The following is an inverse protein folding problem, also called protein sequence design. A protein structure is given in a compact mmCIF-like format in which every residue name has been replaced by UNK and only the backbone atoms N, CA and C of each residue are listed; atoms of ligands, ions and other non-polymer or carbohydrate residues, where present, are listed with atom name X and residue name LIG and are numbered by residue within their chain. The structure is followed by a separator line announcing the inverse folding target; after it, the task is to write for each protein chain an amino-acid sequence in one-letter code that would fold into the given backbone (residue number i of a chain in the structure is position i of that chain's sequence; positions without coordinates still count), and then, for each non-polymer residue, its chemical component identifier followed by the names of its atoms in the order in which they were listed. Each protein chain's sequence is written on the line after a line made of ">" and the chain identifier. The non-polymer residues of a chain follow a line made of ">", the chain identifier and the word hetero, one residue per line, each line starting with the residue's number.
data_IF_083351437636
#
_entry.id   IF_083351437636
#
_cell.length_a   1.000
_cell.length_b   1.000
_cell.length_c   1.000
_cell.angle_alpha   90.00
_cell.angle_beta   90.00
_cell.angle_gamma   90.00
#
_symmetry.space_group_name_H-M   'P 1'
#
loop_
_entity.id
_entity.type
_entity.pdbx_description
1 polymer ?
#
# COMPACT_ATOMS: atom_id res chain seq x y z
N UNK A 1 -44.46 -16.69 -34.78
CA UNK A 1 -44.83 -17.77 -34.96
C UNK A 1 -45.05 -18.82 -34.39
N UNK A 2 -45.66 -19.35 -33.14
CA UNK A 2 -45.18 -20.64 -32.53
C UNK A 2 -44.33 -22.02 -33.25
N UNK A 3 -43.19 -22.64 -32.37
CA UNK A 3 -43.16 -23.73 -32.39
C UNK A 3 -42.93 -24.44 -30.74
N UNK A 4 -43.92 -25.01 -30.79
CA UNK A 4 -43.66 -25.90 -29.12
C UNK A 4 -43.42 -27.62 -29.57
N UNK A 5 -42.57 -27.70 -28.69
CA UNK A 5 -42.47 -29.43 -28.74
C UNK A 5 -41.75 -29.40 -26.95
N UNK A 6 -42.98 -30.57 -26.99
CA UNK A 6 -43.05 -30.89 -25.35
C UNK A 6 -42.24 -31.96 -24.97
N UNK A 7 -41.36 -31.72 -23.61
CA UNK A 7 -40.94 -33.11 -23.02
C UNK A 7 -42.28 -33.53 -21.62
N UNK A 8 -42.12 -34.58 -21.68
CA UNK A 8 -42.90 -35.13 -20.50
C UNK A 8 -42.05 -35.67 -19.46
N UNK A 9 -42.44 -35.93 -17.87
CA UNK A 9 -41.81 -35.77 -16.73
C UNK A 9 -42.12 -37.33 -16.49
N UNK A 10 -41.15 -37.81 -15.95
CA UNK A 10 -41.19 -39.12 -15.37
C UNK A 10 -40.22 -38.77 -13.87
N UNK A 11 -40.55 -39.75 -12.49
CA UNK A 11 -40.11 -39.12 -11.36
C UNK A 11 -39.53 -39.96 -10.96
N UNK A 12 -38.21 -39.46 -10.14
CA UNK A 12 -37.46 -40.26 -8.95
C UNK A 12 -36.03 -40.79 -9.14
N UNK A 13 -35.28 -40.01 -9.32
CA UNK A 13 -33.73 -40.27 -8.58
C UNK A 13 -32.96 -39.06 -7.28
N UNK A 14 -32.92 -39.58 -6.20
CA UNK A 14 -33.17 -38.45 -5.51
C UNK A 14 -31.21 -39.08 -5.38
N UNK A 15 -30.34 -37.79 -5.86
CA UNK A 15 -28.65 -37.93 -6.05
C UNK A 15 -28.60 -36.73 -4.78
N UNK A 16 -28.31 -37.49 -3.28
CA UNK A 16 -27.91 -36.50 -2.43
C UNK A 16 -26.86 -36.34 -2.84
N UNK A 17 -26.53 -34.90 -2.99
CA UNK A 17 -24.85 -34.38 -3.25
C UNK A 17 -24.39 -34.24 -1.69
N UNK A 18 -23.44 -35.04 -1.36
CA UNK A 18 -22.20 -35.20 -0.45
C UNK A 18 -21.71 -33.86 -0.27
N UNK A 19 -22.19 -33.01 0.30
CA UNK A 19 -21.56 -31.61 -0.03
C UNK A 19 -20.49 -32.23 1.29
N UNK A 20 -19.41 -32.37 0.29
CA UNK A 20 -17.96 -32.52 0.93
C UNK A 20 -17.81 -30.58 1.89
N UNK A 21 -18.47 -30.67 2.74
CA UNK A 21 -17.96 -29.38 3.80
C UNK A 21 -16.93 -29.51 3.95
N UNK A 22 -15.97 -28.95 2.98
CA UNK A 22 -14.54 -28.66 3.32
C UNK A 22 -14.54 -27.16 4.64
N UNK A 23 -14.85 -27.80 5.45
CA UNK A 23 -14.68 -26.65 6.77
C UNK A 23 -12.81 -26.40 6.33
N UNK A 24 -12.86 -25.36 6.16
CA UNK A 24 -11.05 -24.42 6.03
C UNK A 24 -10.75 -24.77 7.89
N UNK A 25 -9.81 -25.69 7.99
CA UNK A 25 -9.58 -24.69 9.30
C UNK A 25 -9.09 -24.03 9.36
N UNK A 26 -10.20 -23.01 10.17
CA UNK A 26 -9.86 -21.40 10.43
C UNK A 26 -8.62 -21.72 11.79
N UNK A 27 -7.37 -20.96 11.49
CA UNK A 27 -6.60 -20.96 12.46
C UNK A 27 -6.85 -19.58 13.10
N UNK A 28 -8.20 -20.40 13.92
CA UNK A 28 -8.71 -19.27 15.14
C UNK A 28 -7.42 -19.41 16.19
N UNK A 29 -6.82 -17.61 16.64
CA UNK A 29 -5.87 -17.81 17.12
C UNK A 29 -4.82 -18.10 17.37
N UNK A 30 -4.51 -18.70 16.19
CA UNK A 30 -3.24 -18.78 15.59
C UNK A 30 -2.64 -18.28 14.48
N UNK A 31 -0.95 -18.48 14.09
CA UNK A 31 -0.55 -17.84 12.87
C UNK A 31 -0.90 -18.89 11.62
N UNK A 32 -0.90 -18.46 10.91
CA UNK A 32 -1.19 -19.05 9.43
C UNK A 32 -0.18 -18.76 8.33
N UNK A 33 0.72 -20.06 8.37
CA UNK A 33 1.57 -20.39 6.99
C UNK A 33 1.06 -20.31 5.67
N UNK A 34 2.02 -19.67 4.77
CA UNK A 34 1.07 -19.70 3.61
C UNK A 34 1.20 -21.02 3.10
N UNK A 35 1.42 -22.16 3.39
CA UNK A 35 1.47 -23.50 3.14
C UNK A 35 -0.08 -24.28 4.21
N UNK A 36 -0.53 -23.28 4.74
CA UNK A 36 -1.84 -23.70 5.41
C UNK A 36 -1.65 -24.78 6.40
N UNK A 37 -0.24 -24.25 7.31
CA UNK A 37 -0.15 -24.90 8.52
C UNK A 37 -0.44 -23.66 9.40
N UNK A 38 -1.20 -24.22 10.87
CA UNK A 38 -0.96 -23.09 11.94
C UNK A 38 0.07 -23.47 12.96
N UNK A 39 0.59 -22.23 13.05
CA UNK A 39 1.66 -22.01 14.25
C UNK A 39 1.15 -21.33 15.48
N UNK A 40 2.16 -21.83 16.93
CA UNK A 40 1.42 -20.36 17.82
C UNK A 40 1.72 -19.14 17.22
N UNK A 41 0.99 -18.51 17.97
CA UNK A 41 0.77 -16.83 17.55
C UNK A 41 2.31 -16.18 18.69
N UNK A 42 2.96 -17.15 19.20
CA UNK A 42 3.92 -17.02 20.03
C UNK A 42 5.18 -17.35 19.29
N UNK A 43 5.19 -17.94 18.37
CA UNK A 43 6.03 -18.62 17.06
C UNK A 43 6.08 -17.86 16.13
N UNK A 44 5.50 -16.88 16.31
CA UNK A 44 5.73 -15.42 15.41
C UNK A 44 7.20 -14.81 16.48
N UNK A 45 8.43 -14.21 14.98
CA UNK A 45 8.78 -13.18 15.60
C UNK A 45 9.89 -13.50 16.76
N UNK A 46 9.81 -14.85 16.72
CA UNK A 46 10.72 -15.19 18.00
C UNK A 46 12.31 -15.93 17.38
N UNK A 47 12.39 -15.68 16.16
CA UNK A 47 14.11 -15.75 15.65
C UNK A 47 13.77 -17.49 15.42
N UNK A 48 13.16 -18.27 15.60
CA UNK A 48 12.77 -19.46 14.63
C UNK A 48 11.89 -19.78 13.62
N UNK A 49 12.36 -20.60 12.54
CA UNK A 49 12.04 -20.65 11.60
C UNK A 49 11.07 -21.60 11.27
N UNK A 50 9.55 -21.59 11.64
CA UNK A 50 8.44 -22.74 11.86
C UNK A 50 7.69 -22.50 10.71
N UNK A 51 7.45 -21.84 10.06
CA UNK A 51 6.98 -21.79 9.01
C UNK A 51 7.55 -22.01 7.02
N UNK A 52 7.60 -22.99 6.48
CA UNK A 52 8.33 -23.75 5.86
C UNK A 52 9.48 -22.19 4.78
N UNK A 53 8.33 -21.63 4.48
CA UNK A 53 9.40 -20.10 3.69
C UNK A 53 9.32 -19.10 4.53
N UNK A 54 10.14 -19.29 6.05
CA UNK A 54 10.09 -18.80 7.56
C UNK A 54 9.12 -17.38 7.15
N UNK A 55 7.52 -17.01 6.89
CA UNK A 55 6.64 -16.23 7.24
C UNK A 55 6.24 -16.22 8.28
N UNK A 56 6.48 -16.62 9.32
CA UNK A 56 6.81 -16.11 11.02
C UNK A 56 7.71 -15.56 11.22
N UNK A 57 8.87 -14.96 10.54
CA UNK A 57 9.74 -14.36 11.02
C UNK A 57 10.05 -12.68 10.38
N UNK A 58 8.65 -12.71 9.50
CA UNK A 58 8.45 -11.29 8.46
C UNK A 58 7.39 -10.48 9.02
N UNK A 59 7.62 -9.05 8.67
CA UNK A 59 6.58 -8.12 9.40
C UNK A 59 6.73 -7.78 10.60
N UNK A 60 7.41 -8.34 11.78
CA UNK A 60 7.82 -8.25 13.03
C UNK A 60 7.95 -6.94 13.67
N UNK A 61 8.72 -5.82 12.57
CA UNK A 61 8.34 -4.38 12.68
C UNK A 61 7.55 -3.54 12.23
N UNK A 62 6.86 -2.98 13.02
CA UNK A 62 5.75 -1.48 12.23
C UNK A 62 6.25 -0.36 12.93
N UNK A 63 5.75 0.98 12.27
CA UNK A 63 5.54 1.84 12.85
C UNK A 63 4.02 2.81 12.83
N UNK A 64 3.30 3.19 13.92
CA UNK A 64 2.31 3.17 14.43
C UNK A 64 2.00 4.89 14.83
N UNK A 65 0.56 5.05 14.03
CA UNK A 65 0.44 6.73 14.50
C UNK A 65 1.14 7.92 13.88
N UNK A 66 0.67 9.21 13.97
CA UNK A 66 1.19 10.41 13.20
C UNK A 66 2.90 10.39 13.87
N UNK A 67 3.15 10.26 15.00
CA UNK A 67 4.42 9.99 14.98
C UNK A 67 5.69 8.98 14.97
N UNK A 68 5.27 8.00 14.38
CA UNK A 68 5.81 6.77 13.67
C UNK A 68 6.50 6.37 14.69
N UNK A 69 5.88 5.70 15.65
CA UNK A 69 6.05 5.00 17.13
C UNK A 69 6.59 4.00 16.40
N UNK A 70 7.72 3.27 16.63
CA UNK A 70 8.61 2.16 16.63
C UNK A 70 7.55 1.14 17.60
N UNK A 71 7.09 -0.10 16.94
CA UNK A 71 6.60 -1.36 18.00
C UNK A 71 6.88 -2.83 17.05
N UNK A 72 7.23 -3.42 17.80
CA UNK A 72 7.40 -4.43 17.35
C UNK A 72 7.10 -5.21 18.17
N UNK A 73 7.02 -6.69 17.35
CA UNK A 73 5.78 -8.05 17.69
C UNK A 73 6.77 -8.83 18.43
N UNK A 74 6.13 -9.24 19.43
CA UNK A 74 6.97 -10.47 20.78
C UNK A 74 5.94 -11.09 21.55
N UNK A 75 6.33 -12.54 21.54
CA UNK A 75 4.95 -13.34 22.52
C UNK A 75 3.48 -12.94 21.38
N UNK A 76 3.30 -12.53 20.22
CA UNK A 76 1.81 -12.43 19.73
C UNK A 76 1.20 -11.18 20.06
N UNK A 77 2.09 -10.23 20.58
CA UNK A 77 1.95 -8.84 21.49
C UNK A 77 2.62 -7.54 20.27
N UNK A 78 2.13 -6.56 20.19
CA UNK A 78 2.78 -5.47 19.67
C UNK A 78 3.25 -4.77 20.59
N UNK A 79 4.29 -4.25 20.64
CA UNK A 79 5.22 -3.54 21.87
C UNK A 79 5.51 -2.64 21.67
N UNK A 80 5.57 -1.32 22.13
CA UNK A 80 6.53 -0.14 22.10
C UNK A 80 8.05 -0.07 22.60
N UNK A 81 8.55 -0.08 21.34
CA UNK A 81 10.18 0.31 22.09
C UNK A 81 10.83 1.29 22.58
N UNK A 82 11.28 1.20 24.04
CA UNK A 82 11.82 2.39 24.56
C UNK A 82 13.03 2.83 24.15
N UNK A 83 13.70 4.03 24.54
CA UNK A 83 14.95 4.73 23.99
C UNK A 83 16.30 4.44 24.90
N UNK A 84 15.90 3.68 25.72
CA UNK A 84 16.65 3.07 26.58
C UNK A 84 17.44 2.17 25.42
N UNK A 85 18.98 1.94 25.63
CA UNK A 85 19.95 0.81 24.71
C UNK A 85 19.89 0.84 23.90
N UNK A 86 18.79 1.90 23.04
CA UNK A 86 18.72 1.60 21.57
C UNK A 86 19.76 2.52 20.67
N UNK A 87 20.06 2.04 19.94
CA UNK A 87 21.49 2.36 18.70
C UNK A 87 21.24 2.49 17.78
N UNK A 88 21.68 3.04 16.43
CA UNK A 88 21.58 3.21 15.12
C UNK A 88 21.17 1.92 14.39
N UNK A 89 22.35 0.53 15.14
CA UNK A 89 22.01 -0.51 14.43
C UNK A 89 20.96 -1.24 14.61
N UNK A 90 20.12 -1.34 15.48
CA UNK A 90 18.76 -1.59 16.02
C UNK A 90 18.27 -0.73 15.03
N UNK A 91 18.09 0.34 14.80
CA UNK A 91 17.93 1.47 13.74
C UNK A 91 17.52 0.97 12.43
N UNK A 92 18.88 0.41 11.58
CA UNK A 92 19.15 -0.03 10.35
C UNK A 92 18.44 -1.56 10.13
N UNK A 93 18.47 -2.23 11.39
CA UNK A 93 17.70 -3.47 11.22
C UNK A 93 16.72 -3.25 11.27
N UNK A 94 15.70 -2.67 11.96
CA UNK A 94 14.05 -2.32 11.78
C UNK A 94 13.16 -1.76 10.80
N UNK A 95 14.40 -1.00 10.10
CA UNK A 95 14.05 -0.28 8.50
C UNK A 95 14.36 -1.51 7.55
N UNK A 96 15.09 -2.43 7.67
CA UNK A 96 15.35 -3.08 7.03
C UNK A 96 14.42 -4.52 6.74
N UNK A 97 13.64 -4.43 8.03
CA UNK A 97 12.31 -5.15 8.43
C UNK A 97 10.87 -4.72 7.69
N UNK A 98 11.42 -3.39 7.88
CA UNK A 98 10.37 -2.78 6.73
C UNK A 98 10.15 -2.33 5.56
N UNK A 99 11.42 -3.12 5.13
CA UNK A 99 11.65 -3.24 3.78
C UNK A 99 12.32 -2.62 3.01
N UNK A 100 12.95 -0.92 4.19
CA UNK A 100 14.06 0.12 3.35
C UNK A 100 15.72 -0.72 3.65
N UNK A 101 16.33 -0.52 2.72
CA UNK A 101 17.60 -1.12 2.69
C UNK A 101 18.67 0.04 2.08
N UNK A 102 19.71 0.49 3.46
CA UNK A 102 21.04 1.56 3.24
C UNK A 102 21.92 1.28 2.52
N UNK A 103 22.04 0.03 1.42
CA UNK A 103 22.88 -0.65 0.76
C UNK A 103 23.70 0.31 -0.34
N UNK A 104 22.50 1.04 -0.88
CA UNK A 104 22.65 1.96 -2.25
C UNK A 104 22.91 3.44 -2.01
N UNK A 105 22.14 4.34 -0.45
CA UNK A 105 22.04 5.71 -0.34
C UNK A 105 23.21 6.36 -0.99
N UNK A 106 24.03 6.67 -2.05
CA UNK A 106 24.70 7.63 -2.32
C UNK A 106 24.64 8.96 -1.38
N UNK A 107 25.34 8.52 -0.26
CA UNK A 107 25.46 10.08 0.21
C UNK A 107 24.02 10.21 1.61
N UNK A 108 24.53 9.93 2.38
CA UNK A 108 24.69 10.52 3.61
C UNK A 108 24.45 9.59 5.41
N UNK A 109 25.10 10.00 6.23
CA UNK A 109 24.68 9.44 7.62
C UNK A 109 23.33 10.02 7.75
N UNK A 110 22.01 9.97 7.49
CA UNK A 110 21.20 10.73 7.69
C UNK A 110 19.26 10.28 7.68
N UNK A 111 19.09 8.96 7.04
CA UNK A 111 17.82 8.84 6.87
C UNK A 111 17.28 7.22 7.98
N UNK A 112 18.22 7.17 9.21
CA UNK A 112 17.23 6.25 10.04
C UNK A 112 17.51 7.71 11.47
N UNK A 113 16.63 8.35 11.51
CA UNK A 113 16.51 9.17 12.30
C UNK A 113 15.12 8.57 12.92
N UNK A 114 16.31 7.98 14.54
CA UNK A 114 15.31 7.72 15.54
C UNK A 114 15.20 8.66 16.75
N UNK A 115 14.09 8.97 16.61
CA UNK A 115 14.23 10.43 17.34
C UNK A 115 13.22 10.00 18.63
N UNK A 116 13.45 11.03 20.10
CA UNK A 116 12.69 10.61 21.19
C UNK A 116 11.52 10.94 21.36
N UNK A 117 10.91 9.98 22.00
CA UNK A 117 9.12 11.05 22.12
C UNK A 117 8.97 10.82 23.45
N UNK A 118 8.62 11.57 24.27
CA UNK A 118 8.04 11.86 26.01
C UNK A 118 6.58 11.88 25.58
N UNK A 119 6.30 10.39 26.56
CA UNK A 119 5.01 10.34 26.21
C UNK A 119 4.37 10.74 27.38
N UNK A 120 3.42 11.78 27.45
CA UNK A 120 2.83 11.87 28.62
C UNK A 120 1.36 10.95 28.97
N UNK A 121 1.15 10.29 29.68
CA UNK A 121 0.53 9.35 30.12
C UNK A 121 -0.06 9.91 30.96
N UNK A 122 -1.20 9.81 31.01
CA UNK A 122 -2.59 9.45 32.17
C UNK A 122 -3.09 8.33 31.66
N UNK A 123 -2.95 7.46 33.11
CA UNK A 123 -3.60 6.54 33.01
C UNK A 123 -3.40 4.98 32.08
N UNK A 124 -2.24 4.33 32.77
CA UNK A 124 -2.83 3.01 31.97
C UNK A 124 -0.99 2.05 31.89
N UNK A 125 -0.88 1.35 33.60
CA UNK A 125 0.13 0.69 33.80
C UNK A 125 0.20 -0.55 32.89
N UNK A 126 1.28 -0.60 32.84
CA UNK A 126 2.37 -1.64 32.69
C UNK A 126 3.82 -2.01 32.01
N UNK A 127 4.56 -1.82 32.95
CA UNK A 127 6.20 -1.10 32.18
C UNK A 127 5.32 -0.02 31.55
N UNK A 128 6.49 0.99 32.22
CA UNK A 128 7.17 2.41 31.46
C UNK A 128 8.23 2.20 31.19
N UNK A 129 9.00 2.82 30.46
CA UNK A 129 10.18 3.19 30.31
C UNK A 129 11.03 3.90 31.05
N UNK A 130 11.83 3.53 32.23
CA UNK A 130 12.94 4.25 32.81
C UNK A 130 13.08 5.71 32.56
N UNK A 131 12.85 5.98 31.49
CA UNK A 131 12.51 7.86 30.79
C UNK A 131 11.46 7.98 30.29
N UNK A 132 10.72 7.64 30.40
CA UNK A 132 9.23 7.89 29.62
C UNK A 132 9.48 8.39 28.22
N UNK A 133 10.30 7.72 27.82
CA UNK A 133 10.61 7.69 26.17
C UNK A 133 10.53 6.88 25.59
N UNK A 134 10.05 6.64 24.46
CA UNK A 134 9.82 5.95 23.33
C UNK A 134 10.31 6.04 21.68
N UNK A 135 11.00 5.27 20.60
CA UNK A 135 11.47 5.50 19.57
C UNK A 135 10.48 5.77 18.63
N UNK A 136 11.13 6.64 18.17
CA UNK A 136 10.32 6.84 16.76
C UNK A 136 11.34 6.73 15.58
N UNK A 137 10.76 6.05 14.70
CA UNK A 137 11.89 5.72 13.41
C UNK A 137 11.26 5.95 12.01
N UNK A 138 11.82 6.91 11.44
CA UNK A 138 11.97 6.96 9.57
C UNK A 138 13.05 6.26 9.02
N UNK A 139 12.62 5.67 8.30
CA UNK A 139 13.63 5.25 7.07
C UNK A 139 13.76 5.28 6.08
N UNK A 140 12.78 6.62 5.53
CA UNK A 140 12.91 6.98 4.03
C UNK A 140 12.73 8.22 4.15
N UNK A 141 13.49 9.14 3.66
CA UNK A 141 12.59 10.67 3.29
C UNK A 141 11.92 10.45 1.97
N UNK A 142 10.56 10.88 2.22
CA UNK A 142 9.46 10.67 1.48
C UNK A 142 8.64 11.91 1.57
N UNK A 143 7.37 11.77 0.38
CA UNK A 143 6.29 12.68 0.82
C UNK A 143 6.97 14.40 0.31
N UNK A 144 7.98 14.64 0.25
CA UNK A 144 8.51 15.80 -0.44
C UNK A 144 8.04 16.16 -1.75
N UNK A 145 8.17 17.89 -1.82
CA UNK A 145 8.04 17.95 -3.30
C UNK A 145 8.83 18.85 -4.02
N UNK A 146 10.71 19.12 -3.83
CA UNK A 146 11.25 20.02 -3.22
C UNK A 146 11.56 20.75 -4.46
N UNK A 147 11.55 20.59 -5.74
CA UNK A 147 11.21 21.51 -7.02
C UNK A 147 9.82 22.17 -7.19
N UNK A 148 8.92 22.02 -6.44
CA UNK A 148 7.55 22.57 -6.52
C UNK A 148 7.34 23.61 -5.64
N UNK A 149 7.12 24.61 -6.06
CA UNK A 149 6.22 25.76 -5.91
C UNK A 149 5.28 26.33 -6.11
N UNK A 150 3.93 26.57 -4.82
CA UNK A 150 2.54 26.73 -4.91
C UNK A 150 2.56 27.85 -5.49
N UNK A 151 2.81 28.76 -6.50
CA UNK A 151 1.99 29.85 -6.78
C UNK A 151 1.27 30.14 -7.54
N UNK A 152 0.12 29.15 -8.43
CA UNK A 152 -0.99 29.23 -8.93
C UNK A 152 -1.51 27.42 -8.21
N UNK A 153 -3.04 27.91 -8.24
CA UNK A 153 -3.90 26.87 -8.05
C UNK A 153 -5.08 26.99 -8.15
N UNK A 154 -5.38 25.96 -9.51
CA UNK A 154 -6.73 25.87 -10.24
C UNK A 154 -5.95 25.26 -11.79
N UNK A 155 -5.82 23.87 -11.80
CA UNK A 155 -5.41 23.34 -13.08
C UNK A 155 -5.89 21.89 -13.15
N UNK A 156 -6.24 21.90 -14.84
CA UNK A 156 -6.54 20.28 -15.25
C UNK A 156 -5.17 19.42 -15.28
N UNK A 157 -4.09 20.37 -16.02
CA UNK A 157 -2.64 19.82 -16.13
C UNK A 157 -2.13 19.89 -15.26
N UNK A 158 -0.97 18.95 -15.03
CA UNK A 158 0.15 18.81 -13.79
C UNK A 158 1.54 19.84 -13.98
N UNK A 159 2.08 19.89 -13.23
CA UNK A 159 3.61 20.66 -13.74
C UNK A 159 4.68 19.52 -12.96
N UNK A 160 5.67 19.77 -13.97
CA UNK A 160 6.75 18.69 -13.50
C UNK A 160 7.93 19.36 -11.89
N UNK A 161 7.72 17.72 -11.30
CA UNK A 161 7.95 18.32 -9.78
C UNK A 161 6.43 18.11 -8.77
N UNK A 162 5.49 18.29 -9.38
CA UNK A 162 4.48 18.69 -8.90
C UNK A 162 3.97 16.91 -8.07
N UNK A 163 3.85 15.90 -8.63
CA UNK A 163 3.63 14.72 -8.31
C UNK A 163 4.94 13.62 -8.59
N UNK A 164 5.98 14.18 -7.77
CA UNK A 164 7.32 13.33 -8.10
C UNK A 164 7.58 11.85 -7.65
N UNK A 165 6.42 11.20 -7.33
CA UNK A 165 6.12 9.96 -6.79
C UNK A 165 5.57 9.45 -7.95
N UNK A 166 4.89 10.18 -9.17
CA UNK A 166 3.65 9.90 -10.07
C UNK A 166 4.43 8.46 -11.03
N UNK A 167 4.33 7.38 -11.54
CA UNK A 167 4.46 6.35 -12.64
C UNK A 167 3.95 6.04 -13.57
N UNK A 168 4.12 6.11 -14.58
CA UNK A 168 3.96 5.60 -15.87
C UNK A 168 3.77 4.14 -15.86
N UNK A 169 3.40 3.62 -15.79
CA UNK A 169 3.49 1.59 -16.12
C UNK A 169 2.79 1.57 -17.61
N UNK A 170 4.07 0.74 -18.91
CA UNK A 170 3.83 0.48 -19.78
C UNK A 170 3.83 -1.03 -20.13
N UNK A 171 2.85 -1.39 -20.50
CA UNK A 171 3.15 -3.05 -21.17
C UNK A 171 3.15 -2.65 -22.80
N UNK A 172 4.01 -3.47 -23.24
CA UNK A 172 4.67 -3.73 -24.70
C UNK A 172 4.92 -2.24 -25.10
N UNK A 173 4.98 -1.53 -24.16
CA UNK A 173 5.84 0.36 -24.85
C UNK A 173 4.16 0.96 -25.05
N UNK A 174 3.14 0.32 -24.19
CA UNK A 174 1.97 1.29 -24.39
C UNK A 174 1.56 1.97 -22.86
N UNK A 175 1.27 2.78 -22.31
CA UNK A 175 0.80 2.99 -21.38
C UNK A 175 -0.51 2.40 -20.95
N UNK A 176 -0.52 1.44 -19.78
CA UNK A 176 -1.71 1.05 -19.27
C UNK A 176 -2.11 1.41 -17.86
N UNK A 177 -1.36 1.67 -17.01
CA UNK A 177 -1.71 1.62 -15.73
C UNK A 177 -1.07 2.82 -15.01
N UNK A 178 -0.81 4.00 -13.93
CA UNK A 178 -0.31 4.76 -13.03
C UNK A 178 0.34 3.66 -12.30
N UNK A 179 1.24 4.14 -11.19
CA UNK A 179 1.29 3.58 -10.23
C UNK A 179 2.37 5.16 -8.97
N UNK A 180 2.90 4.81 -8.25
CA UNK A 180 3.49 5.33 -6.98
C UNK A 180 4.51 4.60 -6.93
N UNK A 181 6.07 5.61 -6.41
CA UNK A 181 6.93 5.37 -6.12
C UNK A 181 6.88 5.02 -4.48
N UNK A 182 7.29 4.12 -3.97
CA UNK A 182 7.23 3.72 -2.50
C UNK A 182 8.58 3.68 -1.31
N UNK A 183 9.60 3.10 -2.31
CA UNK A 183 10.93 3.12 -2.08
C UNK A 183 11.86 3.31 -3.52
N UNK A 184 13.02 3.27 -3.29
CA UNK A 184 14.06 3.17 -4.40
C UNK A 184 13.87 2.14 -5.86
N UNK A 185 13.36 0.89 -5.19
CA UNK A 185 13.09 -0.18 -5.94
C UNK A 185 12.18 -0.69 -6.49
N UNK A 186 10.62 0.00 -5.51
CA UNK A 186 9.36 -0.58 -5.27
C UNK A 186 8.69 0.69 -6.15
N UNK A 187 7.70 0.31 -6.34
CA UNK A 187 6.30 0.68 -7.57
C UNK A 187 5.12 0.26 -6.70
N UNK A 188 4.05 0.65 -6.50
CA UNK A 188 2.69 0.16 -5.69
C UNK A 188 1.86 0.60 -7.24
N UNK A 189 1.00 -0.23 -7.15
CA UNK A 189 0.22 -0.27 -8.48
C UNK A 189 -1.32 -1.32 -8.20
N UNK A 190 -2.10 -1.03 -8.94
CA UNK A 190 -3.52 -2.04 -8.78
C UNK A 190 -2.93 -3.16 -9.43
N UNK A 191 -3.33 -4.50 -8.67
CA UNK A 191 -3.82 -5.98 -9.30
C UNK A 191 -3.84 -5.98 -10.63
N UNK A 192 -5.41 -5.51 -10.85
CA UNK A 192 -5.41 -5.50 -11.88
C UNK A 192 -5.53 -5.30 -13.41
N UNK A 193 -4.17 -4.28 -13.01
CA UNK A 193 -3.25 -3.93 -14.36
C UNK A 193 -2.35 -5.00 -14.66
N UNK A 194 -1.91 -5.90 -13.73
CA UNK A 194 -0.71 -6.62 -13.82
C UNK A 194 -1.27 -8.06 -13.90
N UNK A 195 -2.50 -8.49 -13.42
CA UNK A 195 -3.23 -9.88 -13.22
C UNK A 195 -3.35 -10.44 -14.56
N UNK A 196 -2.53 -11.52 -14.40
CA UNK A 196 -2.61 -12.08 -16.17
C UNK A 196 -1.69 -12.08 -17.36
N UNK A 197 -0.92 -10.57 -16.57
CA UNK A 197 -0.05 -10.22 -17.91
C UNK A 197 1.42 -9.83 -17.24
N UNK A 198 1.42 -10.57 -15.54
CA UNK A 198 2.97 -10.47 -15.13
C UNK A 198 3.86 -11.06 -15.25
N UNK A 199 4.48 -10.66 -16.42
CA UNK A 199 5.85 -10.91 -17.51
C UNK A 199 6.21 -9.60 -17.42
N UNK A 200 7.38 -9.66 -16.49
CA UNK A 200 8.52 -8.52 -16.16
C UNK A 200 8.91 -7.49 -17.03
N UNK A 201 9.81 -8.84 -18.75
CA UNK A 201 10.06 -8.41 -19.39
C UNK A 201 9.49 -7.59 -20.43
N UNK A 202 8.10 -7.39 -20.44
CA UNK A 202 7.24 -7.00 -20.92
C UNK A 202 6.73 -5.71 -20.75
N UNK A 203 7.13 -5.30 -19.75
CA UNK A 203 7.12 -3.94 -18.38
C UNK A 203 8.03 -3.15 -18.74
N UNK A 204 7.19 -2.04 -18.89
CA UNK A 204 8.84 -0.87 -18.52
C UNK A 204 8.06 0.50 -17.67
N UNK A 205 8.88 0.78 -17.02
CA UNK A 205 8.30 1.98 -16.01
C UNK A 205 9.06 3.12 -16.44
N UNK A 206 8.09 4.25 -16.30
CA UNK A 206 8.37 5.61 -16.09
C UNK A 206 8.57 6.50 -15.85
N UNK A 207 9.18 7.82 -15.01
CA UNK A 207 8.85 8.52 -14.17
C UNK A 207 9.62 9.38 -14.26
N UNK A 208 9.37 10.79 -13.67
CA UNK A 208 9.67 11.93 -13.59
C UNK A 208 9.48 12.80 -14.97
N UNK A 209 8.49 12.35 -15.42
CA UNK A 209 7.69 13.20 -16.31
C UNK A 209 6.38 13.25 -16.59
N UNK A 210 5.91 14.34 -17.17
CA UNK A 210 4.81 14.95 -16.91
C UNK A 210 3.97 14.88 -18.54
N UNK A 211 4.40 14.47 -19.36
CA UNK A 211 4.31 14.39 -21.21
C UNK A 211 5.06 13.14 -21.37
N UNK A 212 4.04 12.38 -22.27
CA UNK A 212 4.24 11.29 -23.18
C UNK A 212 3.54 10.72 -24.39
N UNK A 213 4.32 10.34 -24.94
CA UNK A 213 5.91 9.76 -25.06
C UNK A 213 6.76 10.73 -25.12
N UNK A 214 7.55 10.83 -24.21
CA UNK A 214 8.72 11.64 -24.45
C UNK A 214 10.18 11.11 -25.43
N UNK A 215 10.53 11.39 -26.67
CA UNK A 215 11.87 10.90 -26.37
C UNK A 215 13.34 11.04 -25.70
N UNK A 216 13.82 10.03 -25.32
CA UNK A 216 14.85 9.90 -24.23
C UNK A 216 14.60 9.67 -22.87
N UNK A 217 12.86 9.18 -22.78
CA UNK A 217 13.15 9.08 -21.74
C UNK A 217 13.64 7.52 -20.63
N UNK A 218 13.71 7.78 -19.85
CA UNK A 218 14.34 6.27 -18.80
C UNK A 218 13.41 5.62 -18.92
N UNK A 219 13.84 4.41 -19.86
CA UNK A 219 12.71 3.18 -19.58
C UNK A 219 13.73 2.00 -18.09
N UNK A 220 12.73 2.35 -17.14
CA UNK A 220 13.33 1.70 -16.71
C UNK A 220 12.85 -0.10 -16.30
N UNK A 221 13.63 -0.85 -16.54
CA UNK A 221 13.45 -2.53 -16.56
C UNK A 221 12.82 -3.36 -14.87
N UNK A 222 11.91 -3.75 -15.06
CA UNK A 222 10.70 -4.87 -14.19
C UNK A 222 11.36 -5.64 -13.54
N UNK A 223 12.10 -5.95 -12.29
CA UNK A 223 12.99 -7.63 -11.95
C UNK A 223 11.83 -8.43 -11.73
N UNK A 224 10.72 -8.30 -10.99
CA UNK A 224 9.52 -8.49 -10.65
C UNK A 224 8.19 -7.90 -10.13
N UNK A 225 6.72 -8.94 -10.76
CA UNK A 225 6.16 -7.97 -10.38
C UNK A 225 4.89 -9.04 -9.08
N UNK A 226 4.56 -8.41 -8.12
CA UNK A 226 3.52 -9.12 -7.12
C UNK A 226 2.33 -8.42 -7.19
N UNK A 227 1.13 -9.43 -6.82
CA UNK A 227 -0.02 -9.26 -7.01
C UNK A 227 -1.00 -9.81 -5.66
N UNK A 228 -1.54 -8.85 -5.34
CA UNK A 228 -2.05 -9.70 -3.77
C UNK A 228 -2.80 -11.14 -4.53
N UNK A 229 -2.44 -12.64 -3.26
CA UNK A 229 -2.56 -13.17 -3.92
C UNK A 229 -4.10 -14.06 -3.90
N UNK A 230 -4.78 -13.46 -2.61
CA UNK A 230 -6.40 -12.96 -2.40
C UNK A 230 -7.03 -12.34 -3.64
N UNK A 231 -6.55 -11.62 -4.42
CA UNK A 231 -7.04 -10.66 -5.70
C UNK A 231 -7.73 -11.36 -6.62
N UNK A 232 -9.18 -11.29 -7.13
CA UNK A 232 -9.52 -11.79 -7.58
C UNK A 232 -10.72 -11.10 -9.08
N UNK A 233 -10.76 -11.44 -10.25
CA UNK A 233 -10.93 -10.01 -10.87
C UNK A 233 -12.30 -9.61 -11.04
N UNK A 234 -13.52 -10.81 -10.51
CA UNK A 234 -14.95 -10.23 -9.86
C UNK A 234 -14.91 -10.26 -8.79
N UNK A 235 -13.92 -9.80 -7.85
CA UNK A 235 -14.23 -9.73 -6.26
C UNK A 235 -13.62 -8.31 -5.97
N UNK A 236 -13.45 -7.46 -6.77
CA UNK A 236 -13.35 -6.20 -6.47
C UNK A 236 -12.22 -5.37 -5.43
N UNK A 237 -11.82 -6.91 -4.53
CA UNK A 237 -11.18 -6.58 -3.20
C UNK A 237 -9.38 -7.28 -3.13
N UNK A 238 -9.05 -6.59 -2.73
CA UNK A 238 -7.44 -6.91 -2.64
C UNK A 238 -6.61 -6.56 -4.15
N UNK A 239 -6.95 -5.48 -4.47
CA UNK A 239 -6.59 -4.62 -6.05
C UNK A 239 -5.57 -4.01 -5.32
N UNK A 240 -4.14 -4.61 -5.32
CA UNK A 240 -3.23 -4.17 -5.38
C UNK A 240 -1.80 -5.13 -5.97
N UNK A 241 -0.67 -4.72 -6.05
CA UNK A 241 0.07 -5.11 -6.72
C UNK A 241 1.52 -4.42 -6.31
N UNK A 242 2.47 -5.25 -6.43
CA UNK A 242 4.09 -4.28 -6.24
C UNK A 242 4.70 -4.52 -7.47
N UNK A 243 5.72 -3.69 -8.09
CA UNK A 243 6.82 -3.97 -8.81
C UNK A 243 7.67 -3.56 -8.40
N UNK A 244 9.35 -4.52 -8.35
CA UNK A 244 10.41 -4.27 -8.16
C UNK A 244 11.00 -3.99 -9.39
N UNK A 245 12.03 -2.86 -9.36
CA UNK A 245 12.78 -2.04 -10.42
C UNK A 245 14.63 -2.84 -10.52
N UNK A 246 14.78 -3.48 -11.15
CA UNK A 246 16.09 -3.87 -11.49
C UNK A 246 17.21 -2.78 -10.87
N UNK A 247 17.26 -1.76 -11.09
CA UNK A 247 17.63 -0.96 -10.20
C UNK A 247 17.46 -0.13 -9.43
N UNK A 248 17.74 0.30 -8.52
CA UNK A 248 17.33 1.61 -7.87
C UNK A 248 16.94 3.00 -8.71
N UNK A 249 15.95 4.01 -8.51
CA UNK A 249 16.06 5.51 -8.72
C UNK A 249 16.73 5.70 -7.61
N UNK A 250 16.92 6.97 -8.80
CA UNK A 250 18.07 7.90 -8.24
C UNK A 250 16.79 9.07 -8.01
N UNK A 251 16.83 9.75 -6.67
CA UNK A 251 16.06 10.74 -6.22
C UNK A 251 16.63 12.44 -6.52
N UNK A 252 15.90 13.12 -7.32
CA UNK A 252 16.38 14.25 -7.42
C UNK A 252 15.64 15.66 -7.80
N UNK A 253 14.40 15.61 -6.79
CA UNK A 253 13.40 16.35 -6.74
C UNK A 253 12.17 16.69 -7.82
N UNK A 254 12.43 16.12 -8.45
CA UNK A 254 11.49 15.24 -9.72
C UNK A 254 10.85 13.78 -9.70
N UNK A 255 11.71 12.86 -9.40
CA UNK A 255 11.59 11.66 -8.56
C UNK A 255 11.96 11.47 -7.07
N UNK A 256 10.88 11.56 -6.40
CA UNK A 256 10.83 10.79 -4.83
C UNK A 256 9.61 10.42 -4.91
N UNK A 257 9.79 9.77 -3.77
CA UNK A 257 8.56 8.55 -3.22
C UNK A 257 7.64 9.23 -2.46
N UNK A 258 6.74 8.83 -2.35
CA UNK A 258 5.39 9.04 -1.31
C UNK A 258 5.80 8.32 -0.20
N UNK A 259 5.40 8.83 1.35
CA UNK A 259 5.33 7.73 2.30
C UNK A 259 3.96 7.19 2.14
N UNK A 260 4.17 6.15 2.68
CA UNK A 260 3.01 5.27 3.08
C UNK A 260 2.77 5.71 4.85
N UNK A 261 1.49 5.57 4.73
CA UNK A 261 0.82 5.87 6.06
C UNK A 261 1.41 4.74 6.75
N UNK A 262 1.21 5.13 8.56
CA UNK A 262 2.09 4.76 9.48
C UNK A 262 0.73 3.52 9.85
N UNK A 263 0.98 2.63 10.56
CA UNK A 263 -0.28 1.16 10.99
C UNK A 263 -0.86 2.32 12.38
N UNK A 264 -2.33 1.89 12.02
CA UNK A 264 -3.56 2.77 13.33
C UNK A 264 -3.45 4.53 12.52
N UNK A 265 -2.88 4.95 11.18
CA UNK A 265 -3.08 6.00 10.97
C UNK A 265 -4.92 6.13 9.98
N UNK A 266 -5.63 7.47 10.46
CA UNK A 266 -7.29 7.52 9.70
C UNK A 266 -6.99 8.96 9.14
N UNK A 267 -7.54 9.00 8.12
CA UNK A 267 -8.20 10.01 6.98
C UNK A 267 -9.40 10.33 7.49
N UNK A 268 -9.81 11.69 7.97
CA UNK A 268 -11.19 11.96 8.23
C UNK A 268 -11.67 12.46 6.81
N UNK A 269 -13.06 12.19 6.96
CA UNK A 269 -13.88 11.95 5.63
C UNK A 269 -14.09 13.36 4.76
N UNK A 270 -13.89 13.74 4.48
CA UNK A 270 -13.97 15.78 3.22
C UNK A 270 -12.67 15.79 3.40
N UNK A 271 -11.70 15.12 3.80
CA UNK A 271 -10.30 15.64 3.76
C UNK A 271 -9.87 15.50 2.30
N UNK A 272 -9.37 16.59 1.77
CA UNK A 272 -9.17 17.09 0.34
C UNK A 272 -7.55 16.02 -0.01
N UNK A 273 -7.76 15.43 -0.92
CA UNK A 273 -6.36 14.55 -1.36
C UNK A 273 -6.72 14.98 -3.01
N UNK A 274 -5.34 14.54 -3.52
CA UNK A 274 -5.15 14.33 -4.71
C UNK A 274 -4.48 13.65 -5.36
N UNK A 275 -5.43 13.51 -7.02
CA UNK A 275 -5.47 12.16 -7.41
C UNK A 275 -4.51 12.52 -9.02
N UNK A 276 -3.81 12.12 -9.83
CA UNK A 276 -2.50 12.27 -11.10
C UNK A 276 -2.74 11.16 -11.22
N UNK A 277 -2.36 11.02 -13.23
CA UNK A 277 -2.78 10.04 -13.88
C UNK A 277 -2.54 10.54 -15.50
N UNK A 278 -2.38 9.92 -15.95
CA UNK A 278 -2.51 9.59 -18.10
C UNK A 278 -3.56 9.23 -18.26
N UNK A 279 -4.36 9.27 -17.44
CA UNK A 279 -5.84 8.38 -17.81
C UNK A 279 -6.40 8.92 -18.32
N UNK A 280 -8.23 8.22 -19.46
CA UNK A 280 -8.88 9.29 -20.14
C UNK A 280 -9.34 10.00 -20.10
N UNK A 281 -9.50 11.73 -20.48
CA UNK A 281 -10.45 12.38 -19.46
C UNK A 281 -11.47 12.70 -19.62
N UNK A 282 -12.21 11.59 -20.94
CA UNK A 282 -13.85 10.94 -20.97
C UNK A 282 -13.80 9.72 -20.59
N UNK A 283 -15.30 9.22 -20.32
CA UNK A 283 -15.48 7.61 -20.52
C UNK A 283 -15.40 7.15 -21.72
N UNK A 284 -14.27 6.17 -21.54
CA UNK A 284 -14.25 5.33 -23.14
C UNK A 284 -12.94 5.90 -24.05
N UNK A 285 -12.47 7.14 -23.31
CA UNK A 285 -11.62 7.88 -24.21
C UNK A 285 -9.89 7.50 -24.41
N UNK A 286 -8.92 8.30 -25.02
CA UNK A 286 -7.48 7.55 -24.82
C UNK A 286 -6.98 8.12 -23.62
N UNK A 287 -5.89 7.46 -23.75
CA UNK A 287 -5.00 7.79 -22.52
C UNK A 287 -4.68 9.26 -22.94
N UNK A 288 -4.21 10.25 -21.77
CA UNK A 288 -4.19 11.23 -22.28
C UNK A 288 -2.38 11.33 -22.37
N UNK A 289 -1.40 12.25 -23.41
CA UNK A 289 -0.59 12.96 -23.50
C UNK A 289 0.20 13.62 -22.24
N UNK A 290 -0.40 14.23 -21.43
CA UNK A 290 0.12 15.19 -20.51
C UNK A 290 -0.66 14.41 -19.32
N UNK A 291 0.27 14.55 -17.94
CA UNK A 291 -0.09 14.48 -16.46
C UNK A 291 -1.05 15.52 -16.36
N UNK A 292 -2.02 14.70 -16.09
CA UNK A 292 -3.63 15.89 -15.27
C UNK A 292 -3.40 15.11 -13.83
N UNK A 293 -4.18 16.30 -13.02
CA UNK A 293 -4.49 15.99 -11.99
C UNK A 293 -5.58 16.91 -11.04
N UNK A 294 -6.34 16.19 -10.30
CA UNK A 294 -7.86 16.56 -9.79
C UNK A 294 -7.89 16.71 -8.05
N UNK A 295 -8.49 17.81 -7.62
CA UNK A 295 -8.44 17.97 -5.87
C UNK A 295 -9.58 17.22 -5.86
N UNK A 296 -10.10 15.64 -5.18
CA UNK A 296 -11.24 15.33 -4.63
C UNK A 296 -10.78 15.03 -3.16
N UNK A 297 -12.19 14.81 -2.25
CA UNK A 297 -12.35 14.39 -1.41
C UNK A 297 -12.53 13.13 -0.95
N UNK A 298 -12.32 12.87 0.03
CA UNK A 298 -12.67 11.64 0.73
C UNK A 298 -13.98 11.03 1.02
N UNK A 299 -14.15 10.19 0.88
CA UNK A 299 -15.92 10.18 1.74
C UNK A 299 -15.89 8.60 2.04
N UNK A 300 -17.03 9.05 3.30
CA UNK A 300 -16.92 8.03 4.52
C UNK A 300 -17.31 6.41 3.75
N UNK A 301 -17.20 5.56 4.25
CA UNK A 301 -17.49 4.31 3.84
C UNK A 301 -19.21 3.90 3.74
N UNK A 302 -19.64 5.12 4.97
CA UNK A 302 -21.51 4.57 4.67
C UNK A 302 -21.71 5.31 3.90
N UNK A 303 -21.17 6.34 3.61
CA UNK A 303 -21.37 7.50 2.19
C UNK A 303 -21.98 6.48 0.96
N UNK A 304 -20.49 5.92 0.48
CA UNK A 304 -20.16 5.35 -0.55
C UNK A 304 -20.77 4.22 -0.81
N UNK A 305 -21.84 3.26 0.39
CA UNK A 305 -22.33 2.18 0.43
C UNK A 305 -23.76 2.39 0.07
N UNK A 306 -24.10 3.72 0.16
CA UNK A 306 -25.35 4.13 -0.26
C UNK A 306 -26.15 3.41 -1.53
N UNK A 307 -27.59 3.00 -1.29
CA UNK A 307 -28.03 2.08 -2.51
C UNK A 307 -27.92 2.74 -3.71
N UNK A 308 -27.79 4.30 -3.64
CA UNK A 308 -27.70 4.98 -5.06
C UNK A 308 -26.35 5.19 -5.51
N UNK A 309 -25.49 5.08 -4.69
CA UNK A 309 -23.80 5.00 -5.09
C UNK A 309 -23.08 3.37 -5.51
N UNK A 310 -23.16 2.98 -4.48
CA UNK A 310 -22.88 1.57 -4.93
C UNK A 310 -23.29 0.26 -3.93
N UNK A 311 -24.56 0.18 -3.06
CA UNK A 311 -25.27 -0.95 -3.08
C UNK A 311 -24.42 -1.88 -2.10
N UNK A 312 -23.68 -1.22 -1.73
CA UNK A 312 -22.90 -2.25 0.11
C UNK A 312 -21.55 -2.73 -0.73
N UNK A 313 -21.39 -2.58 -2.18
CA UNK A 313 -19.75 -2.95 -2.57
C UNK A 313 -18.92 -2.69 -2.18
N UNK A 314 -18.85 -2.03 -1.24
CA UNK A 314 -17.39 -1.24 -0.64
C UNK A 314 -17.13 -2.07 0.81
N UNK A 315 -15.95 -2.81 0.07
CA UNK A 315 -15.51 -3.71 1.41
C UNK A 315 -14.59 -2.40 2.53
N UNK A 316 -14.18 -3.11 3.48
CA UNK A 316 -13.25 -2.53 4.33
C UNK A 316 -11.98 -2.04 3.76
N UNK A 317 -11.30 -3.09 3.27
CA UNK A 317 -10.18 -2.56 2.24
C UNK A 317 -10.58 -1.73 1.47
N UNK A 318 -11.38 -0.80 0.65
CA UNK A 318 -11.22 0.02 -0.20
C UNK A 318 -11.61 1.17 0.81
N UNK A 319 -11.32 2.81 -0.36
CA UNK A 319 -12.12 3.85 0.30
C UNK A 319 -12.26 4.74 -0.89
N UNK A 320 -13.18 5.57 -0.66
CA UNK A 320 -13.63 6.40 -1.88
C UNK A 320 -13.51 7.66 -1.70
N UNK A 321 -13.27 8.13 -2.78
CA UNK A 321 -12.92 10.25 -3.52
C UNK A 321 -13.58 10.10 -4.19
N UNK A 322 -13.89 11.47 -4.02
CA UNK A 322 -14.98 12.61 -5.29
C UNK A 322 -15.50 13.01 -4.87
N UNK A 323 -16.66 13.84 -5.97
CA UNK A 323 -17.59 14.48 -5.48
C UNK A 323 -18.93 13.93 -6.15
N UNK A 324 -19.89 13.60 -5.22
CA UNK A 324 -21.03 12.65 -5.38
C UNK A 324 -22.09 13.80 -6.83
N UNK A 325 -21.99 14.78 -6.52
CA UNK A 325 -22.58 15.64 -8.34
C UNK A 325 -22.15 14.62 -9.55
N UNK A 326 -20.83 14.25 -9.22
CA UNK A 326 -19.75 13.77 -10.01
C UNK A 326 -18.96 14.90 -11.07
N UNK A 327 -18.47 15.15 -12.01
CA UNK A 327 -17.79 16.14 -12.65
C UNK A 327 -16.23 15.87 -12.64
N UNK A 328 -15.82 15.33 -11.22
CA UNK A 328 -14.08 15.36 -11.17
C UNK A 328 -14.09 13.84 -10.49
N UNK A 329 -13.12 12.90 -11.21
CA UNK A 329 -13.11 11.63 -11.24
C UNK A 329 -11.60 11.18 -11.69
N UNK A 330 -11.10 10.07 -10.91
CA UNK A 330 -10.02 9.05 -12.18
C UNK A 330 -10.76 8.48 -13.27
N UNK A 331 -9.76 8.34 -14.14
CA UNK A 331 -10.70 7.32 -15.38
C UNK A 331 -9.61 6.49 -15.64
N UNK A 332 -10.41 5.50 -17.11
CA UNK A 332 -9.27 4.61 -17.51
C UNK A 332 -7.86 4.84 -17.87
N UNK A 333 -6.85 4.61 -17.38
CA UNK A 333 -5.55 4.22 -17.38
C UNK A 333 -4.73 5.15 -16.18
N UNK A 334 -5.64 5.88 -15.40
CA UNK A 334 -5.20 6.40 -13.50
C UNK A 334 -5.39 5.06 -12.80
N UNK A 335 -5.84 3.77 -13.34
CA UNK A 335 -5.53 2.48 -12.47
C UNK A 335 -3.69 2.33 -12.13
N UNK A 336 -4.35 2.23 -10.60
CA UNK A 336 -3.36 1.69 -10.01
C UNK A 336 -2.39 3.28 -9.47
N UNK A 337 -2.71 4.24 -10.12
CA UNK A 337 -2.62 5.80 -9.64
C UNK A 337 -2.53 6.24 -8.16
N UNK A 338 -1.94 7.19 -7.86
CA UNK A 338 -2.08 7.96 -6.49
C UNK A 338 -3.34 8.49 -6.36
N UNK A 339 -3.98 8.08 -5.37
CA UNK A 339 -4.46 8.91 -3.94
C UNK A 339 -3.87 9.40 -3.21
N UNK A 340 -3.04 10.68 -2.94
CA UNK A 340 -2.51 11.38 -2.64
C UNK A 340 -2.82 12.30 -1.36
N UNK A 341 -2.69 12.40 0.06
CA UNK A 341 -3.07 13.15 0.94
C UNK A 341 -1.78 13.74 1.18
N UNK A 342 -2.03 15.41 1.62
CA UNK A 342 -1.21 16.26 2.74
C UNK A 342 -1.77 16.06 4.27
N UNK A 343 -0.80 15.50 4.98
CA UNK A 343 -0.87 15.95 6.22
C UNK A 343 0.19 16.05 6.66
N UNK A 344 0.20 17.39 7.56
CA UNK A 344 1.59 17.94 8.27
C UNK A 344 2.63 18.38 7.59
N UNK A 345 2.29 18.93 6.46
CA UNK A 345 3.27 19.12 5.12
C UNK A 345 3.80 18.04 4.76
N UNK A 346 3.55 16.91 5.03
CA UNK A 346 3.98 15.32 4.21
C UNK A 346 2.93 14.71 3.60
N UNK A 347 3.24 14.10 2.21
CA UNK A 347 2.52 13.67 1.59
C UNK A 347 2.50 12.07 1.69
N UNK A 348 1.17 11.70 1.68
CA UNK A 348 0.83 10.45 2.24
C UNK A 348 0.12 9.42 1.01
N UNK A 349 0.68 8.47 0.78
CA UNK A 349 -0.41 7.37 -0.21
C UNK A 349 -1.35 6.75 0.40
N UNK A 350 -2.72 7.39 0.18
CA UNK A 350 -3.60 6.89 0.87
C UNK A 350 -4.03 6.09 0.32
N UNK A 351 -4.45 5.87 -1.01
CA UNK A 351 -5.41 4.90 -1.60
C UNK A 351 -4.40 4.57 -3.08
N UNK A 352 -4.64 3.74 -3.61
CA UNK A 352 -4.25 3.35 -5.21
C UNK A 352 -5.84 3.02 -5.80
N UNK A 353 -5.79 3.75 -6.99
CA UNK A 353 -6.90 4.11 -7.73
C UNK A 353 -7.40 2.01 -8.51
N UNK A 354 -8.37 1.77 -8.20
CA UNK A 354 -8.79 0.20 -8.26
C UNK A 354 -10.00 0.42 -9.37
N UNK A 355 -11.52 1.13 -9.21
CA UNK A 355 -12.15 0.98 -9.64
C UNK A 355 -13.30 2.00 -9.99
N UNK A 356 -14.27 1.68 -10.45
CA UNK A 356 -15.58 2.77 -11.06
C UNK A 356 -16.19 2.85 -11.65
N UNK A 357 -17.53 2.97 -11.77
CA UNK A 357 -18.38 2.79 -12.53
C UNK A 357 -18.60 4.59 -13.81
N UNK A 358 -18.02 4.41 -14.81
CA UNK A 358 -18.28 5.03 -15.87
C UNK A 358 -16.91 6.22 -15.48
N UNK A 359 -16.95 7.26 -15.88
CA UNK A 359 -16.14 8.52 -14.93
C UNK A 359 -16.73 9.84 -14.80
N UNK A 360 -16.14 10.30 -13.55
CA UNK A 360 -17.37 11.65 -13.04
C UNK A 360 -19.02 11.17 -13.16
N UNK A 361 -19.53 10.12 -13.55
CA UNK A 361 -21.37 10.63 -13.33
C UNK A 361 -21.30 10.85 -11.83
N UNK A 362 -22.43 11.10 -11.69
CA UNK A 362 -23.04 11.35 -10.44
C UNK A 362 -23.41 10.11 -9.82
N UNK A 363 -23.15 9.94 -8.31
CA UNK A 363 -23.08 9.20 -7.40
C UNK A 363 -22.32 7.66 -7.90
N UNK A 364 -20.68 8.35 -8.73
CA UNK A 364 -20.33 7.43 -8.98
C UNK A 364 -18.81 7.24 -8.72
N UNK A 365 -18.56 7.82 -7.38
CA UNK A 365 -17.19 7.71 -7.19
C UNK A 365 -16.01 7.31 -7.51
N UNK A 366 -14.69 7.78 -7.69
CA UNK A 366 -13.61 6.31 -7.73
C UNK A 366 -13.58 5.99 -6.00
N UNK A 367 -13.14 4.64 -6.63
CA UNK A 367 -12.85 3.65 -5.45
C UNK A 367 -11.33 2.93 -5.20
N UNK A 368 -11.10 3.30 -4.39
CA UNK A 368 -9.28 3.08 -4.35
C UNK A 368 -9.05 2.08 -3.41
N UNK A 369 -8.05 1.31 -3.52
CA UNK A 369 -7.87 0.26 -2.51
C UNK A 369 -7.11 1.55 -1.19
N UNK A 370 -7.30 1.02 -0.06
CA UNK A 370 -7.07 1.44 1.39
C UNK A 370 -5.48 1.27 1.44
N UNK A 371 -4.79 1.75 1.30
CA UNK A 371 -3.22 1.45 1.83
C UNK A 371 -2.97 1.02 3.21
N UNK A 372 -3.82 1.78 4.11
CA UNK A 372 -4.00 1.73 5.48
C UNK A 372 -4.32 0.06 5.48
N UNK A 373 -4.77 -0.53 5.27
CA UNK A 373 -5.19 -1.86 5.34
C UNK A 373 -4.31 -3.00 4.43
N UNK A 374 -3.60 -2.67 3.53
CA UNK A 374 -2.50 -2.98 3.17
C UNK A 374 -0.90 -2.80 3.63
N UNK A 375 -1.22 -1.94 4.53
CA UNK A 375 0.69 -1.68 5.01
C UNK A 375 1.50 -2.95 5.43
N UNK A 376 0.36 -4.00 6.29
CA UNK A 376 1.21 -5.09 6.52
C UNK A 376 1.57 -6.37 5.24
N UNK A 377 0.94 -6.22 4.23
CA UNK A 377 1.25 -6.99 2.76
C UNK A 377 2.31 -6.10 1.87
N UNK A 378 2.34 -4.97 2.10
CA UNK A 378 3.22 -4.19 1.37
C UNK A 378 4.12 -4.50 2.05
N UNK A 379 4.77 -4.11 2.87
CA UNK A 379 6.21 -3.74 3.98
C UNK A 379 6.40 -5.76 3.68
N UNK A 380 5.76 -6.21 3.88
CA UNK A 380 6.19 -7.56 3.72
C UNK A 380 6.43 -8.15 2.20
N UNK A 381 6.34 -7.29 1.88
CA UNK A 381 6.62 -7.84 -0.01
C UNK A 381 7.92 -7.15 -0.03
N UNK A 382 8.29 -5.83 0.25
CA UNK A 382 9.79 -4.98 0.44
C UNK A 382 10.57 -5.59 1.51
N UNK A 383 10.15 -6.73 2.57
CA UNK A 383 11.30 -7.11 3.37
C UNK A 383 11.71 -8.60 2.84
N UNK A 384 10.46 -9.53 2.32
CA UNK A 384 11.04 -10.92 1.72
C UNK A 384 12.09 -11.10 1.21
N UNK A 385 12.88 -10.20 0.29
CA UNK A 385 13.46 -10.54 -1.07
C UNK A 385 15.36 -9.71 -0.38
N UNK A 386 15.45 -9.60 0.48
CA UNK A 386 16.67 -9.34 0.93
C UNK A 386 17.63 -9.85 1.54
N UNK A 387 16.57 -10.91 1.76
CA UNK A 387 17.68 -12.39 2.29
C UNK A 387 17.94 -13.42 1.34
N UNK A 388 17.83 -13.45 0.10
CA UNK A 388 18.14 -14.26 -0.70
C UNK A 388 19.23 -14.06 -1.20
N UNK A 389 19.96 -12.86 -0.60
CA UNK A 389 21.49 -12.31 -0.98
C UNK A 389 22.37 -12.35 -0.19
N UNK A 390 21.89 -12.68 1.21
CA UNK A 390 23.89 -12.69 2.28
C UNK A 390 22.92 -13.75 3.32
N UNK A 391 23.95 -15.15 3.54
CA UNK A 391 23.84 -16.15 4.44
C UNK A 391 24.47 -14.67 5.70
N UNK A 392 23.67 -13.93 6.37
CA UNK A 392 23.64 -13.70 7.79
C UNK A 392 22.83 -12.69 8.27
N UNK A 393 21.58 -13.32 8.54
CA UNK A 393 20.54 -12.18 8.96
C UNK A 393 20.78 -12.13 10.56
N UNK A 394 21.43 -10.93 10.88
CA UNK A 394 21.63 -10.16 12.51
C UNK A 394 19.82 -9.82 12.18
N UNK A 395 19.48 -10.77 13.12
CA UNK A 395 17.44 -9.91 13.75
C UNK A 395 17.70 -9.58 14.72
N UNK A 396 16.85 -7.91 14.34
CA UNK A 396 16.32 -7.63 15.54
C UNK A 396 16.01 -9.17 17.01
N UNK A 397 17.04 -9.14 17.26
CA UNK A 397 16.77 -10.32 19.04
C UNK A 397 15.82 -8.83 19.67
N UNK A 398 14.98 -8.58 20.19
CA UNK A 398 14.77 -7.43 21.71
C UNK A 398 15.51 -7.63 22.74
N UNK A 399 17.02 -6.76 22.98
CA UNK A 399 17.90 -6.58 23.37
C UNK A 399 17.22 -5.29 24.50
N UNK A 400 16.53 -4.41 23.55
CA UNK A 400 15.82 -3.36 24.42
C UNK A 400 14.74 -3.84 25.73
N UNK A 401 14.43 -3.50 26.33
CA UNK A 401 13.43 -3.38 27.37
C UNK A 401 11.84 -3.23 26.50
N UNK A 402 10.72 -4.14 26.20
CA UNK A 402 9.78 -3.86 25.57
C UNK A 402 8.80 -3.43 26.28
N UNK A 403 8.02 -2.61 26.23
CA UNK A 403 6.15 -2.24 26.64
C UNK A 403 5.64 -2.44 26.18
N UNK A 404 4.49 -3.01 26.55
CA UNK A 404 3.31 -3.90 26.45
C UNK A 404 2.14 -2.30 26.48
N UNK A 405 2.14 -2.06 25.68
CA UNK A 405 0.92 -1.27 25.47
C UNK A 405 -0.24 -1.37 23.77
N UNK A 406 -1.28 -1.90 24.51
CA UNK A 406 -2.29 -2.95 23.68
C UNK A 406 -3.33 -1.61 23.65
N UNK A 407 -2.85 -0.08 23.37
CA UNK A 407 -4.18 0.79 23.81
C UNK A 407 -2.77 2.30 23.71
N UNK A 408 -3.86 3.24 22.86
CA UNK A 408 -3.26 4.79 22.90
C UNK A 408 -1.51 5.23 22.01
N UNK A 409 -2.24 5.66 21.04
CA UNK A 409 -1.86 7.17 20.84
C UNK A 409 -2.91 7.35 19.64
N UNK A 410 -3.91 8.04 19.44
CA UNK A 410 -4.41 8.67 18.54
C UNK A 410 -3.99 10.61 19.18
N UNK A 411 -2.29 11.17 18.46
CA UNK A 411 -2.23 12.04 18.52
C UNK A 411 -1.69 12.34 17.14
#
# INVERSE_FOLDING_TARGET
>A
LKNTRKYVIWPGVTFTPVFSVAVGLSCMGKFRCGSSHCISSSAQCDGHVDCEHGEDELGCVRVSGKSSVLQVLSDGVWSTVCSEDWDHELGLSACKQLGYTSSWWPYSDSVVMADKLTLSFSLCSKTECSSGEVITLKCLDCGSRPQFSTRIVGGNLSREGQFPWQVSLHFQSEHLCGGSIVAPRWILTAAHCVYGFAFPQLWTVLVGLTEQPVSGAKYLSVEKIIYHARYRPKGLDYDIAMLKLVEPLTFNGYIEPICLPNFGEEFEDGKMCWISGWGATEDGGEASVSLHSARVPLISAKACSQPEVYQGYISPGMICAGYLEGGTDSCQGDSGGPLACEDSSVWKLVGATSWGQGCAERNKPGVYTRITQALAWIHQQMEVREITGTNNSMKVKAKGKLIYTEKILQL
#
